data_IF_180463730441
#
_entry.id   IF_180463730441
#
_cell.length_a   1.000
_cell.length_b   1.000
_cell.length_c   1.000
_cell.angle_alpha   90.00
_cell.angle_beta   90.00
_cell.angle_gamma   90.00
#
_symmetry.space_group_name_H-M   'P 1'
#
loop_
_entity.id
_entity.type
_entity.pdbx_description
1 polymer ?
#
# COMPACT_ATOMS: atom_id res chain seq x y z
N UNK A 1 -23.29 15.29 -2.64
CA UNK A 1 -23.22 13.34 -1.94
C UNK A 1 -22.82 13.41 -0.21
N UNK A 2 -23.02 14.82 0.24
CA UNK A 2 -22.35 14.66 1.28
C UNK A 2 -21.17 14.49 1.99
N UNK A 3 -19.94 13.96 1.07
CA UNK A 3 -18.94 14.03 1.53
C UNK A 3 -18.36 15.13 1.31
N UNK A 4 -17.84 15.20 2.29
CA UNK A 4 -16.50 15.91 2.39
C UNK A 4 -15.07 15.56 2.17
N UNK A 5 -14.00 16.03 1.32
CA UNK A 5 -12.77 14.96 1.09
C UNK A 5 -11.72 15.69 2.09
N UNK A 6 -10.76 14.91 2.89
CA UNK A 6 -9.61 15.93 3.59
C UNK A 6 -8.24 15.42 2.78
N UNK A 7 -7.51 15.85 2.14
CA UNK A 7 -6.21 15.06 1.79
C UNK A 7 -5.10 15.58 3.05
N UNK A 8 -4.54 14.73 3.24
CA UNK A 8 -3.07 14.48 3.83
C UNK A 8 -2.25 14.26 2.73
N UNK A 9 -1.59 15.03 2.31
CA UNK A 9 -0.33 15.17 1.62
C UNK A 9 1.34 15.16 1.78
N UNK A 10 2.06 14.81 1.55
CA UNK A 10 3.41 15.18 2.26
C UNK A 10 4.16 15.50 0.61
N UNK A 11 5.24 15.58 0.72
CA UNK A 11 6.05 16.11 -0.53
C UNK A 11 6.89 14.48 -0.47
N UNK A 12 6.27 14.11 -1.25
CA UNK A 12 6.69 12.64 -1.49
C UNK A 12 6.98 12.08 -2.99
N UNK A 13 8.15 13.29 -3.67
CA UNK A 13 8.94 12.95 -4.93
C UNK A 13 9.58 11.63 -4.73
N UNK A 14 9.01 10.47 -4.10
CA UNK A 14 9.74 9.69 -3.87
C UNK A 14 9.84 8.22 -5.08
N UNK A 15 9.24 8.61 -5.94
CA UNK A 15 8.60 7.46 -6.93
C UNK A 15 9.40 8.15 -8.18
N UNK A 16 9.49 9.02 -8.85
CA UNK A 16 10.35 9.57 -9.24
C UNK A 16 11.94 9.69 -9.29
N UNK A 17 12.06 10.32 -7.97
CA UNK A 17 13.07 10.18 -7.59
C UNK A 17 13.89 9.01 -7.48
N UNK A 18 13.31 7.87 -7.13
CA UNK A 18 13.94 6.13 -6.99
C UNK A 18 13.57 5.70 -8.48
N UNK A 19 12.97 6.07 -9.25
CA UNK A 19 13.45 5.86 -10.75
C UNK A 19 14.77 6.70 -11.54
N UNK A 20 14.86 7.64 -10.83
CA UNK A 20 16.12 8.25 -11.53
C UNK A 20 17.29 7.94 -10.67
N UNK A 21 17.20 7.47 -9.47
CA UNK A 21 17.99 6.83 -8.85
C UNK A 21 18.81 5.45 -9.23
N UNK A 22 17.44 4.28 -9.78
CA UNK A 22 17.37 3.17 -10.10
C UNK A 22 18.12 2.97 -11.43
N UNK A 23 17.73 4.13 -12.48
CA UNK A 23 18.50 4.56 -13.79
C UNK A 23 19.78 5.01 -13.63
N UNK A 24 19.98 6.05 -12.69
CA UNK A 24 21.58 6.35 -12.47
C UNK A 24 22.25 4.79 -12.39
N UNK A 25 22.14 4.68 -10.90
CA UNK A 25 23.18 3.22 -11.15
C UNK A 25 23.20 1.92 -12.05
N UNK A 26 22.14 1.97 -12.70
CA UNK A 26 21.98 1.08 -14.00
C UNK A 26 22.43 1.51 -14.83
N UNK A 27 23.25 2.99 -15.40
CA UNK A 27 23.88 3.15 -16.31
C UNK A 27 25.43 2.78 -15.92
N UNK A 28 25.76 3.30 -14.68
CA UNK A 28 27.19 3.51 -13.98
C UNK A 28 27.43 1.65 -13.74
N UNK A 29 26.49 0.64 -13.93
CA UNK A 29 26.89 -0.84 -13.61
C UNK A 29 26.89 -1.64 -14.88
N UNK A 30 27.17 -0.16 -16.14
CA UNK A 30 26.69 -0.80 -17.11
C UNK A 30 25.47 -1.80 -17.83
N UNK A 31 24.32 -1.55 -16.98
CA UNK A 31 23.24 -2.41 -17.23
C UNK A 31 22.27 -1.89 -18.43
N UNK A 32 22.46 -0.07 -18.81
CA UNK A 32 21.81 0.44 -19.59
C UNK A 32 21.56 -0.33 -20.90
N UNK A 33 20.13 -1.07 -21.07
CA UNK A 33 19.48 -1.50 -22.14
C UNK A 33 19.09 -0.41 -23.73
N UNK A 34 19.99 -0.44 -24.39
CA UNK A 34 19.58 0.56 -25.52
C UNK A 34 19.20 -0.47 -26.16
N UNK A 35 18.03 -0.28 -26.88
CA UNK A 35 17.77 -0.90 -28.28
C UNK A 35 17.87 -2.40 -28.62
N UNK A 36 17.15 -3.52 -27.73
CA UNK A 36 17.13 -4.83 -28.24
C UNK A 36 15.54 -5.18 -27.93
N UNK A 37 14.62 -5.89 -28.59
CA UNK A 37 13.32 -6.46 -28.45
C UNK A 37 13.91 -7.58 -27.84
N UNK A 38 13.22 -8.53 -27.22
CA UNK A 38 13.66 -9.21 -26.74
C UNK A 38 12.36 -10.70 -26.73
N UNK A 39 13.24 -11.80 -26.87
CA UNK A 39 12.52 -13.15 -27.25
C UNK A 39 12.20 -13.66 -25.86
N UNK A 40 10.76 -14.20 -25.65
CA UNK A 40 10.10 -14.33 -24.29
C UNK A 40 11.05 -15.81 -24.07
N UNK A 41 11.48 -15.81 -22.08
CA UNK A 41 12.16 -16.82 -21.72
C UNK A 41 13.47 -17.13 -20.98
N UNK A 42 14.25 -16.42 -22.17
CA UNK A 42 15.69 -16.13 -21.47
C UNK A 42 15.48 -14.87 -21.06
N UNK A 43 14.53 -13.60 -21.19
CA UNK A 43 14.89 -12.58 -20.91
C UNK A 43 14.17 -12.34 -19.15
N UNK A 44 13.43 -13.12 -18.82
CA UNK A 44 13.15 -13.72 -17.18
C UNK A 44 14.44 -13.74 -16.52
N UNK A 45 15.20 -14.12 -16.90
CA UNK A 45 16.70 -14.92 -16.31
C UNK A 45 17.49 -13.95 -16.47
N UNK A 46 17.75 -12.68 -17.57
CA UNK A 46 18.43 -12.08 -17.40
C UNK A 46 18.05 -10.59 -16.78
N UNK A 47 16.74 -10.34 -16.73
CA UNK A 47 16.04 -9.00 -15.59
C UNK A 47 16.21 -9.83 -14.53
N UNK A 48 15.93 -10.52 -13.78
CA UNK A 48 15.98 -11.49 -12.41
C UNK A 48 18.00 -10.72 -11.96
N UNK A 49 18.63 -11.38 -12.85
CA UNK A 49 19.94 -11.28 -12.85
C UNK A 49 20.06 -9.60 -12.68
N UNK A 50 19.58 -8.72 -12.92
CA UNK A 50 19.78 -7.70 -13.13
C UNK A 50 19.08 -6.45 -11.94
N UNK A 51 17.82 -7.50 -11.43
CA UNK A 51 17.86 -6.71 -10.16
C UNK A 51 18.02 -7.36 -8.90
N UNK A 52 18.60 -8.24 -9.11
CA UNK A 52 19.34 -8.87 -7.96
C UNK A 52 20.72 -8.31 -7.44
N UNK A 53 21.30 -7.40 -9.25
CA UNK A 53 22.14 -6.48 -8.74
C UNK A 53 22.16 -5.35 -8.60
N UNK A 54 20.85 -5.06 -8.70
CA UNK A 54 20.17 -3.29 -8.93
C UNK A 54 19.77 -3.62 -7.09
N UNK A 55 19.10 -4.63 -6.85
CA UNK A 55 18.96 -4.28 -5.13
C UNK A 55 19.91 -4.03 -3.88
N UNK A 56 20.69 -4.81 -4.04
CA UNK A 56 22.01 -4.23 -3.09
C UNK A 56 22.46 -3.23 -3.00
N UNK A 57 22.64 -2.42 -4.17
CA UNK A 57 23.18 -0.95 -4.60
C UNK A 57 22.07 -0.04 -4.71
N UNK A 58 21.04 -0.40 -4.81
CA UNK A 58 19.82 0.85 -4.29
C UNK A 58 19.52 0.60 -2.34
N UNK A 59 20.02 0.01 -1.76
CA UNK A 59 19.64 -0.15 -0.50
C UNK A 59 20.27 0.91 0.33
N UNK A 60 21.52 1.28 0.43
CA UNK A 60 21.70 2.67 0.76
C UNK A 60 21.23 3.84 0.81
N UNK A 61 20.98 4.55 -0.68
CA UNK A 61 20.60 5.69 -0.87
C UNK A 61 18.67 5.44 -0.77
N UNK A 62 18.31 4.01 -1.34
CA UNK A 62 16.66 3.98 -1.36
C UNK A 62 16.50 4.04 0.26
N UNK A 63 16.85 2.83 0.65
CA UNK A 63 16.44 2.62 2.31
C UNK A 63 16.54 4.06 3.18
N UNK A 64 17.69 4.55 3.11
CA UNK A 64 17.75 6.20 3.90
C UNK A 64 16.46 7.23 3.69
N UNK A 65 16.14 7.32 2.33
CA UNK A 65 15.15 7.73 1.69
C UNK A 65 13.69 7.20 1.93
N UNK A 66 13.52 5.89 2.70
CA UNK A 66 12.37 5.18 2.42
C UNK A 66 12.49 5.53 4.18
N UNK A 67 13.78 5.14 4.73
CA UNK A 67 13.05 5.52 6.35
C UNK A 67 12.72 6.90 6.88
N UNK A 68 13.23 7.71 6.09
CA UNK A 68 12.70 9.26 6.16
C UNK A 68 11.49 9.22 6.20
N UNK A 69 10.87 9.03 4.80
CA UNK A 69 9.29 8.61 4.56
C UNK A 69 8.64 7.99 5.95
N UNK A 70 9.04 7.10 5.89
CA UNK A 70 8.28 5.99 7.04
C UNK A 70 8.57 7.59 8.44
N UNK A 71 9.50 7.75 8.89
CA UNK A 71 9.76 8.84 10.27
C UNK A 71 8.51 9.86 9.84
N UNK A 72 8.49 10.27 8.63
CA UNK A 72 7.66 11.58 8.64
C UNK A 72 6.23 11.49 8.23
N UNK A 73 5.47 10.41 8.00
CA UNK A 73 4.53 9.20 8.03
C UNK A 73 4.02 9.49 9.37
N UNK A 74 5.34 9.05 10.41
CA UNK A 74 4.85 8.56 11.65
C UNK A 74 4.65 10.18 12.89
N UNK A 75 5.27 10.86 12.14
CA UNK A 75 5.57 12.25 12.31
C UNK A 75 4.13 13.22 12.59
N UNK A 76 3.44 12.82 11.35
CA UNK A 76 2.13 13.44 10.87
C UNK A 76 1.07 13.16 11.63
N UNK A 77 1.32 11.96 12.68
CA UNK A 77 0.50 11.46 13.45
C UNK A 77 0.59 11.56 15.11
N UNK A 78 2.19 11.15 15.77
CA UNK A 78 2.57 11.72 16.73
C UNK A 78 3.16 12.98 17.11
N UNK A 79 3.92 13.53 16.47
CA UNK A 79 4.01 14.66 16.85
C UNK A 79 2.88 15.57 17.42
N UNK A 80 3.42 16.52 18.29
CA UNK A 80 2.34 17.92 18.50
C UNK A 80 2.24 18.78 17.35
N UNK A 81 3.15 18.83 16.74
CA UNK A 81 3.01 20.17 15.19
C UNK A 81 2.60 18.99 13.91
N UNK A 82 2.00 17.67 14.42
CA UNK A 82 2.00 16.84 13.23
C UNK A 82 0.25 17.04 12.54
N UNK A 83 0.28 16.91 11.49
CA UNK A 83 -0.95 17.37 10.50
C UNK A 83 -2.37 16.76 11.13
N UNK A 84 -2.20 15.25 11.61
CA UNK A 84 -3.30 14.25 11.85
C UNK A 84 -3.08 14.75 13.43
N UNK A 85 -2.37 14.99 13.91
CA UNK A 85 -2.19 15.56 15.80
C UNK A 85 -3.02 16.95 15.89
N UNK A 86 -2.89 17.76 15.23
CA UNK A 86 -3.86 19.05 15.33
C UNK A 86 -5.20 19.13 14.50
N UNK A 87 -5.10 17.65 13.75
CA UNK A 87 -6.62 18.14 13.03
C UNK A 87 -7.53 17.30 14.33
N UNK A 88 -7.42 16.81 15.03
CA UNK A 88 -8.01 15.75 15.98
C UNK A 88 -9.17 16.77 16.92
N UNK A 89 -8.04 17.67 17.42
CA UNK A 89 -9.77 18.51 18.33
C UNK A 89 -10.64 19.08 17.20
N UNK A 90 -10.35 19.26 16.24
CA UNK A 90 -11.51 20.09 15.19
C UNK A 90 -12.30 18.76 14.75
N UNK A 91 -11.54 17.44 14.18
CA UNK A 91 -12.79 16.22 14.32
C UNK A 91 -14.27 15.94 15.46
N UNK A 92 -12.92 16.09 16.62
CA UNK A 92 -14.23 15.93 17.62
C UNK A 92 -14.91 16.97 17.79
N UNK A 93 -14.66 18.37 17.93
CA UNK A 93 -15.67 19.37 17.76
C UNK A 93 -16.48 19.43 16.99
N UNK A 94 -16.13 18.96 15.72
CA UNK A 94 -17.02 18.56 14.40
C UNK A 94 -18.03 17.25 14.33
N UNK A 95 -17.55 16.38 15.17
CA UNK A 95 -18.69 14.79 15.38
C UNK A 95 -19.71 15.42 16.97
N UNK A 96 -19.02 16.41 17.65
CA UNK A 96 -20.02 16.94 18.43
C UNK A 96 -21.54 17.73 18.05
N UNK A 97 -20.63 18.32 16.94
CA UNK A 97 -22.14 19.06 16.70
C UNK A 97 -22.31 18.35 15.66
N UNK A 98 -22.17 17.55 14.82
CA UNK A 98 -22.80 16.58 13.64
C UNK A 98 -22.64 14.91 14.08
N UNK A 99 -23.85 14.44 15.43
CA UNK A 99 -23.56 13.32 15.69
C UNK A 99 -23.58 12.01 14.47
N UNK A 100 -23.89 12.44 13.38
CA UNK A 100 -23.80 11.29 12.04
C UNK A 100 -22.76 11.22 11.41
N UNK A 101 -21.57 12.55 11.81
CA UNK A 101 -20.47 12.42 10.98
C UNK A 101 -19.72 11.26 11.25
N UNK A 102 -19.19 10.77 9.69
CA UNK A 102 -18.51 9.37 9.97
C UNK A 102 -17.26 9.83 9.12
N UNK A 103 -15.82 9.18 9.78
CA UNK A 103 -14.47 9.50 9.14
C UNK A 103 -14.28 8.24 8.56
N UNK A 104 -14.09 8.37 7.30
CA UNK A 104 -13.41 7.77 6.05
C UNK A 104 -12.60 7.44 5.91
N UNK A 105 -11.11 6.24 6.00
CA UNK A 105 -10.01 6.55 5.75
C UNK A 105 -9.55 5.83 4.65
N UNK A 106 -8.98 6.56 3.94
CA UNK A 106 -8.54 5.79 2.43
C UNK A 106 -6.83 6.44 2.20
N UNK A 107 -6.13 5.46 2.04
CA UNK A 107 -4.96 5.38 1.73
C UNK A 107 -4.01 4.73 0.59
N UNK A 108 -3.28 5.69 -0.04
CA UNK A 108 -2.29 4.40 -1.45
C UNK A 108 -1.02 4.72 -0.85
N UNK A 109 -0.07 3.47 -0.92
CA UNK A 109 1.23 3.55 -0.51
C UNK A 109 1.15 3.44 0.85
N UNK A 110 2.66 4.53 1.03
CA UNK A 110 3.01 4.69 1.68
C UNK A 110 1.66 5.61 2.72
N UNK A 111 0.73 6.02 2.37
CA UNK A 111 -0.26 6.33 3.05
C UNK A 111 -1.03 5.17 4.09
N UNK A 112 -0.66 3.86 3.82
CA UNK A 112 -1.38 3.23 4.93
C UNK A 112 -0.56 2.94 6.22
N UNK A 113 0.78 4.03 6.13
CA UNK A 113 1.92 4.11 7.22
C UNK A 113 1.23 5.18 8.24
N UNK A 114 0.67 6.29 7.63
CA UNK A 114 -0.04 7.83 7.97
C UNK A 114 -1.05 7.53 8.98
N UNK A 115 -2.11 6.41 7.66
CA UNK A 115 -3.29 5.74 8.38
C UNK A 115 -3.24 4.99 9.50
N UNK A 116 -2.49 4.05 9.33
CA UNK A 116 -2.13 3.33 10.89
C UNK A 116 -1.70 3.89 11.55
N UNK A 117 -0.96 4.40 12.20
CA UNK A 117 -0.56 5.58 13.39
C UNK A 117 -1.64 6.75 13.75
N UNK A 118 -2.66 7.10 12.64
CA UNK A 118 -4.14 7.54 12.57
C UNK A 118 -4.94 6.93 13.58
N UNK A 119 -5.04 6.02 13.22
CA UNK A 119 -6.01 4.71 14.11
C UNK A 119 -5.62 4.54 15.42
N UNK A 120 -4.35 4.87 15.89
CA UNK A 120 -3.89 4.61 17.37
C UNK A 120 -4.43 6.37 18.16
N UNK A 121 -4.04 7.24 17.12
CA UNK A 121 -4.84 8.50 17.57
C UNK A 121 -6.27 8.83 17.79
N UNK A 122 -6.69 8.04 16.69
CA UNK A 122 -8.32 7.89 16.81
C UNK A 122 -8.71 7.39 18.09
N UNK A 123 -7.99 6.34 18.47
CA UNK A 123 -8.64 5.55 19.83
C UNK A 123 -8.43 6.34 21.03
N UNK A 124 -7.22 7.08 21.12
CA UNK A 124 -6.95 7.83 22.39
C UNK A 124 -8.47 9.42 21.82
N UNK A 125 -8.53 9.92 21.13
CA UNK A 125 -9.47 10.66 21.08
C UNK A 125 -11.15 10.39 21.32
N UNK A 126 -10.79 8.98 21.20
CA UNK A 126 -12.03 8.53 21.41
C UNK A 126 -13.21 8.76 20.00
N UNK A 127 -12.28 8.46 19.32
CA UNK A 127 -13.29 8.64 17.66
C UNK A 127 -13.30 7.54 17.22
N UNK A 128 -14.20 7.40 16.10
CA UNK A 128 -13.61 6.01 14.88
C UNK A 128 -13.56 6.04 13.90
N UNK A 129 -13.04 4.60 13.35
CA UNK A 129 -13.52 4.79 11.58
C UNK A 129 -14.00 4.36 11.50
N UNK A 130 -15.02 4.91 10.54
CA UNK A 130 -16.41 4.20 9.91
C UNK A 130 -16.03 2.99 8.62
N UNK A 131 -14.74 2.87 8.03
CA UNK A 131 -14.49 2.85 7.02
C UNK A 131 -12.68 2.81 7.25
N UNK A 132 -12.10 2.00 6.61
CA UNK A 132 -10.54 2.00 6.25
C UNK A 132 -10.77 1.11 4.53
N UNK A 133 -10.10 2.38 3.69
CA UNK A 133 -9.54 1.30 2.57
C UNK A 133 -8.13 1.26 2.27
N UNK A 134 -7.81 0.44 1.91
CA UNK A 134 -5.79 0.69 1.33
C UNK A 134 -5.82 -0.12 -0.06
N UNK A 135 -5.17 0.68 -0.43
CA UNK A 135 -4.88 0.65 -2.10
C UNK A 135 -3.39 0.36 -2.04
N UNK A 136 -2.54 -0.91 -2.91
CA UNK A 136 -1.40 -1.48 -2.40
C UNK A 136 -0.22 -0.82 -1.33
N UNK A 137 -1.20 -1.15 0.15
CA UNK A 137 -0.14 -1.00 1.11
C UNK A 137 1.19 -0.67 1.16
N UNK A 138 2.08 0.16 1.38
CA UNK A 138 3.49 -0.19 1.73
C UNK A 138 4.05 -0.27 2.99
N UNK A 139 3.23 -0.44 3.44
CA UNK A 139 3.69 -0.65 5.13
C UNK A 139 3.86 -2.35 5.29
N UNK A 140 5.13 -2.58 6.39
CA UNK A 140 5.55 -3.66 6.28
C UNK A 140 4.13 -4.56 7.08
N UNK A 141 4.02 -6.25 6.99
CA UNK A 141 3.09 -7.03 7.78
C UNK A 141 3.50 -6.91 9.29
N UNK A 142 4.67 -6.36 9.44
CA UNK A 142 5.08 -6.06 11.48
C UNK A 142 4.07 -5.19 11.69
N UNK A 143 4.17 -3.84 10.99
CA UNK A 143 3.14 -2.59 11.04
C UNK A 143 1.80 -2.58 11.06
N UNK A 144 1.62 -3.53 10.27
CA UNK A 144 -0.36 -3.72 10.18
C UNK A 144 -0.61 -4.77 11.11
N UNK A 145 0.13 -5.46 11.52
CA UNK A 145 -0.22 -6.26 13.00
C UNK A 145 -0.30 -5.18 14.40
N UNK A 146 0.62 -4.62 13.91
CA UNK A 146 0.42 -3.16 15.46
C UNK A 146 -0.24 -2.05 15.42
N UNK A 147 -1.05 -2.13 14.36
CA UNK A 147 -1.78 -0.98 13.91
C UNK A 147 -3.34 -1.03 13.56
N UNK A 148 -3.10 -2.10 12.57
CA UNK A 148 -4.56 -2.22 11.75
C UNK A 148 -5.24 -3.82 12.47
N UNK A 149 -4.16 -4.24 12.74
CA UNK A 149 -4.92 -5.59 13.48
C UNK A 149 -5.20 -5.22 14.78
N UNK A 150 -4.77 -4.15 15.67
CA UNK A 150 -4.74 -3.81 17.07
C UNK A 150 -5.85 -2.69 17.36
N UNK A 151 -5.88 -1.84 16.13
CA UNK A 151 -7.32 -1.04 15.63
C UNK A 151 -8.09 -2.19 15.84
N UNK A 152 -8.97 -3.01 15.58
CA UNK A 152 -9.68 -4.05 15.26
C UNK A 152 -9.64 -4.93 16.03
N UNK A 153 -8.97 -5.17 17.10
CA UNK A 153 -9.17 -6.47 17.59
C UNK A 153 -9.11 -5.78 19.67
N UNK A 154 -8.17 -4.83 19.53
CA UNK A 154 -7.92 -4.02 20.76
C UNK A 154 -8.62 -2.53 21.12
N UNK A 155 -7.91 -2.19 20.07
CA UNK A 155 -8.92 -0.48 19.73
C UNK A 155 -10.09 -0.75 20.34
N UNK A 156 -10.96 -1.18 19.48
CA UNK A 156 -11.83 -1.10 18.76
C UNK A 156 -12.49 -0.21 17.95
N UNK A 157 -11.23 1.01 17.35
CA UNK A 157 -11.54 2.03 16.67
C UNK A 157 -12.42 1.93 15.05
N UNK A 158 -11.83 0.42 14.59
CA UNK A 158 -12.46 0.03 13.39
C UNK A 158 -13.10 -1.05 13.65
N UNK A 159 -14.06 -1.28 13.04
CA UNK A 159 -14.64 -2.85 13.02
C UNK A 159 -13.97 -3.37 11.23
N UNK A 160 -14.03 -4.72 11.63
CA UNK A 160 -13.22 -5.63 10.68
C UNK A 160 -14.17 -5.73 9.58
N UNK A 161 -15.50 -5.50 9.32
CA UNK A 161 -16.52 -5.83 8.33
C UNK A 161 -16.12 -4.46 7.58
N UNK A 162 -15.30 -3.23 8.00
CA UNK A 162 -15.28 -2.11 6.85
C UNK A 162 -13.83 -1.86 6.59
N UNK A 163 -13.26 -3.14 6.88
CA UNK A 163 -11.63 -3.00 6.65
C UNK A 163 -11.18 -3.94 4.90
N UNK A 164 -10.77 -2.87 4.12
CA UNK A 164 -10.93 -3.20 2.76
C UNK A 164 -9.64 -3.20 2.27
N UNK A 165 -8.92 -3.87 1.91
CA UNK A 165 -7.66 -4.13 1.12
C UNK A 165 -7.54 -4.08 -0.42
N UNK A 166 -7.09 -3.14 -1.12
CA UNK A 166 -6.73 -3.41 -2.40
C UNK A 166 -5.53 -3.85 -3.01
N UNK A 167 -4.97 -4.87 -3.76
CA UNK A 167 -3.46 -4.99 -3.84
C UNK A 167 -3.43 -5.48 -5.49
N UNK A 168 -2.57 -5.49 -6.04
CA UNK A 168 -2.02 -6.23 -7.97
C UNK A 168 -2.20 -7.22 -7.30
N UNK A 169 -2.38 -8.49 -8.56
CA UNK A 169 -2.00 -9.95 -8.54
C UNK A 169 -0.43 -10.09 -8.19
N UNK A 170 0.01 -10.69 -8.10
CA UNK A 170 1.62 -11.06 -7.98
C UNK A 170 2.27 -11.00 -9.18
N UNK A 171 1.45 -11.66 -10.11
CA UNK A 171 1.94 -11.64 -11.51
C UNK A 171 2.07 -9.71 -11.94
N UNK A 172 0.66 -9.14 -11.80
CA UNK A 172 0.69 -7.68 -12.19
C UNK A 172 1.92 -6.78 -11.27
N UNK A 173 2.29 -7.37 -9.96
CA UNK A 173 3.87 -6.45 -9.36
C UNK A 173 4.88 -7.28 -9.78
N UNK A 174 4.90 -8.06 -10.76
CA UNK A 174 6.49 -8.88 -11.53
C UNK A 174 6.64 -8.27 -12.99
N UNK A 175 4.94 -7.60 -13.80
CA UNK A 175 5.32 -7.15 -14.63
C UNK A 175 5.30 -5.20 -14.52
N UNK A 176 4.92 -5.16 -13.51
CA UNK A 176 5.21 -3.81 -13.33
C UNK A 176 6.90 -3.66 -13.29
N UNK A 177 7.24 -2.38 -13.51
CA UNK A 177 8.70 -1.89 -13.34
C UNK A 177 8.74 -0.35 -12.71
N UNK A 178 10.16 0.25 -11.98
CA UNK A 178 10.56 1.05 -11.26
C UNK A 178 11.92 1.52 -12.41
N UNK A 179 11.81 1.59 -13.75
CA UNK A 179 13.05 2.35 -14.08
C UNK A 179 13.28 1.20 -14.46
N UNK A 180 14.98 1.07 -14.73
CA UNK A 180 15.31 -0.51 -15.02
C UNK A 180 14.78 -1.73 -14.17
N UNK A 181 14.29 -1.31 -12.73
CA UNK A 181 13.88 -2.65 -11.98
C UNK A 181 12.91 -3.13 -12.51
N UNK A 182 12.76 -4.20 -12.83
CA UNK A 182 11.51 -5.31 -13.82
C UNK A 182 10.30 -5.70 -12.49
N UNK A 183 10.55 -4.71 -11.60
CA UNK A 183 9.10 -5.92 -10.90
C UNK A 183 8.93 -4.31 -10.00
N UNK A 184 7.67 -4.26 -9.55
CA UNK A 184 6.76 -3.19 -8.64
C UNK A 184 7.64 -2.75 -7.85
N UNK A 185 7.26 -0.87 -7.50
CA UNK A 185 7.67 -0.19 -6.20
C UNK A 185 7.98 -1.08 -5.29
N UNK A 186 6.32 -2.03 -4.72
CA UNK A 186 6.65 -2.88 -3.62
C UNK A 186 7.47 -3.70 -3.09
N UNK A 187 8.14 -4.26 -4.27
CA UNK A 187 8.92 -5.67 -4.60
C UNK A 187 10.50 -4.86 -4.37
N UNK A 188 10.21 -3.48 -5.05
CA UNK A 188 11.80 -2.95 -4.83
C UNK A 188 11.81 -2.26 -3.32
N UNK A 189 11.27 -1.85 -2.29
CA UNK A 189 10.88 -1.94 -0.88
C UNK A 189 11.01 -2.87 -0.17
N UNK A 190 10.48 -3.72 -0.53
CA UNK A 190 10.96 -5.01 -0.14
C UNK A 190 12.25 -5.57 -0.02
N UNK A 191 12.64 -5.77 -1.12
CA UNK A 191 14.38 -6.46 -1.18
C UNK A 191 15.10 -5.26 -0.96
N UNK A 192 14.86 -4.00 -1.33
CA UNK A 192 15.87 -2.85 -0.97
C UNK A 192 15.99 -1.66 0.13
N UNK A 193 14.83 -1.50 0.01
CA UNK A 193 14.61 -0.11 0.86
C UNK A 193 14.00 -0.64 2.34
N UNK A 194 13.40 -1.72 2.80
CA UNK A 194 13.49 -1.90 3.97
C UNK A 194 14.82 -2.46 4.65
N UNK A 195 14.73 -2.54 6.04
CA UNK A 195 16.59 -2.70 6.81
C UNK A 195 16.70 -4.75 6.45
N UNK A 196 16.08 -5.07 6.61
CA UNK A 196 16.06 -6.45 6.36
C UNK A 196 15.13 -6.90 4.65
N UNK A 197 16.41 -7.82 3.73
CA UNK A 197 15.89 -7.84 2.61
C UNK A 197 14.93 -8.80 2.88
N UNK A 198 13.86 -9.05 1.37
CA UNK A 198 12.47 -9.58 1.88
C UNK A 198 11.62 -9.18 3.06
N UNK A 199 11.56 -8.02 3.21
CA UNK A 199 10.94 -7.69 4.40
C UNK A 199 9.05 -7.54 3.75
N UNK A 200 8.06 -8.37 4.36
CA UNK A 200 6.97 -8.46 3.93
C UNK A 200 6.15 -7.32 4.06
N UNK A 201 5.66 -6.84 2.61
CA UNK A 201 4.59 -5.14 3.09
C UNK A 201 3.52 -5.93 2.32
N UNK A 202 2.38 -5.32 3.45
CA UNK A 202 1.02 -5.33 3.50
C UNK A 202 0.38 -5.58 1.92
N UNK A 203 0.64 -4.44 1.15
CA UNK A 203 0.26 -4.17 -0.22
C UNK A 203 0.70 -5.56 -1.33
N UNK A 204 1.53 -6.72 -1.05
CA UNK A 204 1.62 -7.75 -1.61
C UNK A 204 0.90 -8.60 -1.46
N UNK A 205 0.38 -9.70 -2.67
CA UNK A 205 -0.77 -10.33 -2.50
C UNK A 205 -0.37 -12.05 -1.92
N UNK A 206 1.29 -11.85 -2.35
CA UNK A 206 2.03 -13.10 -1.40
C UNK A 206 1.50 -12.85 0.46
N UNK A 207 1.96 -11.44 0.74
CA UNK A 207 1.55 -11.40 2.08
C UNK A 207 -0.19 -12.44 2.54
N UNK A 208 -0.81 -12.16 2.17
CA UNK A 208 -2.01 -13.21 2.00
C UNK A 208 -1.80 -14.51 1.42
N UNK A 209 -0.84 -15.18 0.91
CA UNK A 209 -0.67 -16.19 0.58
C UNK A 209 0.25 -17.60 1.67
N UNK A 210 -0.80 -18.56 2.73
CA UNK A 210 -0.13 -19.27 3.33
C UNK A 210 0.39 -20.00 2.48
N UNK A 211 0.82 -20.51 1.70
CA UNK A 211 1.97 -21.19 1.28
C UNK A 211 3.22 -20.60 1.27
N UNK A 212 3.53 -19.41 1.67
CA UNK A 212 4.82 -18.25 1.69
C UNK A 212 5.32 -18.54 3.15
N UNK A 213 4.24 -19.20 3.90
CA UNK A 213 4.85 -19.01 5.27
C UNK A 213 5.04 -20.54 5.93
N UNK A 214 4.58 -21.63 5.19
CA UNK A 214 4.53 -22.61 5.43
C UNK A 214 6.20 -23.48 6.02
N UNK A 215 6.18 -24.53 6.82
CA UNK A 215 7.05 -24.83 6.72
C UNK A 215 8.48 -25.27 5.73
N UNK A 216 7.73 -26.06 4.94
CA UNK A 216 7.80 -26.86 3.58
C UNK A 216 8.46 -25.78 2.64
N UNK A 217 8.01 -24.64 2.77
CA UNK A 217 8.04 -24.04 1.86
C UNK A 217 9.21 -23.50 0.93
N UNK A 218 9.05 -23.59 -0.46
CA UNK A 218 9.84 -24.07 -1.45
C UNK A 218 10.26 -22.42 -2.04
N UNK A 219 9.25 -21.58 -1.54
CA UNK A 219 9.44 -19.96 -1.88
C UNK A 219 10.20 -19.43 -1.16
N UNK A 220 11.37 -18.86 -1.39
CA UNK A 220 11.94 -18.17 -0.10
C UNK A 220 11.67 -16.42 -0.46
N UNK A 221 10.07 -16.44 -0.42
CA UNK A 221 9.53 -15.34 -0.61
C UNK A 221 9.86 -14.39 0.75
N UNK A 222 10.04 -14.38 1.77
CA UNK A 222 10.05 -13.88 2.83
C UNK A 222 11.61 -14.14 3.68
N UNK A 223 12.06 -13.45 4.15
CA UNK A 223 12.87 -13.31 5.51
C UNK A 223 12.46 -14.39 6.76
N UNK A 224 13.58 -15.22 7.09
CA UNK A 224 12.87 -15.65 8.06
C UNK A 224 12.07 -15.54 9.23
N UNK A 225 13.25 -14.59 9.76
CA UNK A 225 12.83 -13.94 10.92
C UNK A 225 11.00 -13.10 10.99
N UNK A 226 10.92 -12.92 9.26
CA UNK A 226 9.73 -12.15 9.74
C UNK A 226 8.49 -13.10 8.86
N UNK A 227 8.45 -14.43 8.65
CA UNK A 227 7.37 -15.74 8.62
C UNK A 227 6.56 -15.37 9.78
N UNK A 228 6.90 -15.51 11.21
CA UNK A 228 5.73 -15.24 12.17
C UNK A 228 4.78 -14.00 12.40
N UNK A 229 5.32 -13.26 11.67
CA UNK A 229 4.36 -12.02 11.41
C UNK A 229 3.50 -11.71 10.42
N UNK A 230 3.95 -12.22 9.13
CA UNK A 230 3.14 -12.50 7.71
C UNK A 230 1.98 -14.00 8.06
N UNK A 231 2.43 -14.92 9.28
CA UNK A 231 1.42 -16.30 9.56
C UNK A 231 0.31 -15.53 10.61
N UNK A 232 1.07 -14.75 11.37
CA UNK A 232 -0.13 -13.55 13.09
C UNK A 232 -0.95 -12.79 11.65
N UNK A 233 -0.86 -12.09 10.52
CA UNK A 233 -1.13 -11.55 9.47
C UNK A 233 -2.42 -12.40 9.21
N UNK A 234 -2.06 -13.31 8.54
CA UNK A 234 -2.41 -14.48 8.07
C UNK A 234 -3.79 -15.07 8.89
N UNK A 235 -3.26 -15.22 10.03
CA UNK A 235 -4.41 -15.52 11.20
C UNK A 235 -5.69 -14.98 11.38
N UNK A 236 -5.02 -13.49 11.78
CA UNK A 236 -5.82 -12.24 12.00
C UNK A 236 -6.69 -11.98 10.88
N UNK A 237 -6.76 -12.33 9.58
CA UNK A 237 -7.90 -12.20 8.73
C UNK A 237 -8.43 -13.57 8.67
N UNK A 238 -8.01 -14.44 9.02
CA UNK A 238 -9.16 -15.95 8.72
C UNK A 238 -10.34 -16.06 9.49
N UNK A 239 -9.31 -16.01 11.23
CA UNK A 239 -10.15 -15.95 12.23
C UNK A 239 -11.21 -14.67 12.62
N UNK A 240 -10.81 -13.79 11.54
CA UNK A 240 -11.98 -12.94 11.25
C UNK A 240 -13.45 -12.86 10.22
N UNK A 241 -12.62 -13.79 9.11
CA UNK A 241 -13.44 -14.43 8.20
C UNK A 241 -13.44 -13.63 6.73
N UNK A 242 -12.16 -12.01 6.95
CA UNK A 242 -11.80 -11.58 5.96
C UNK A 242 -11.26 -12.17 4.53
N UNK A 243 -12.65 -12.61 3.82
CA UNK A 243 -12.42 -13.47 2.52
C UNK A 243 -11.87 -12.61 1.34
N UNK A 244 -12.10 -12.68 0.39
CA UNK A 244 -12.40 -12.24 -0.54
C UNK A 244 -13.26 -10.58 -1.24
N UNK A 245 -14.02 -11.00 0.22
CA UNK A 245 -14.81 -9.45 0.01
C UNK A 245 -14.08 -8.40 0.43
N UNK A 246 -12.93 -8.94 1.06
CA UNK A 246 -12.45 -7.69 1.65
C UNK A 246 -11.03 -7.55 1.43
N UNK A 247 -10.19 -8.29 0.59
CA UNK A 247 -8.83 -8.31 0.20
C UNK A 247 -9.66 -8.23 -1.20
N UNK A 248 -9.29 -7.11 -2.16
CA UNK A 248 -9.61 -7.26 -3.69
C UNK A 248 -8.38 -7.24 -4.36
N UNK A 249 -8.12 -8.71 -5.00
CA UNK A 249 -6.76 -8.38 -5.94
C UNK A 249 -7.17 -8.18 -7.43
N UNK A 250 -6.50 -7.60 -7.88
CA UNK A 250 -6.20 -6.59 -9.05
C UNK A 250 -5.97 -7.84 -9.91
N UNK A 251 -6.16 -8.51 -10.92
CA UNK A 251 -6.10 -9.07 -11.74
C UNK A 251 -5.71 -8.96 -13.32
N UNK A 252 -6.66 -7.40 -13.71
CA UNK A 252 -6.37 -7.49 -14.64
C UNK A 252 -5.31 -6.89 -15.49
N UNK A 253 -5.13 -6.91 -16.62
CA UNK A 253 -3.51 -6.03 -16.65
C UNK A 253 -3.54 -4.58 -17.28
N UNK A 254 -4.96 -4.20 -17.06
CA UNK A 254 -5.19 -2.72 -17.23
C UNK A 254 -6.54 -2.28 -17.02
N UNK A 255 -6.31 -1.14 -16.27
CA UNK A 255 -7.16 -0.37 -15.68
C UNK A 255 -8.12 1.01 -16.66
N UNK A 256 -9.41 1.23 -16.31
CA UNK A 256 -10.34 2.21 -16.88
C UNK A 256 -9.64 3.54 -16.23
N UNK A 257 -9.17 4.57 -16.71
CA UNK A 257 -8.98 6.02 -15.96
C UNK A 257 -9.97 7.58 -16.75
N UNK A 258 -10.79 6.60 -17.08
CA UNK A 258 -11.93 7.55 -17.64
C UNK A 258 -11.99 7.98 -19.07
N UNK A 259 -10.49 8.22 -19.22
CA UNK A 259 -10.20 8.97 -20.55
C UNK A 259 -9.85 7.69 -22.05
N UNK A 260 -9.05 6.64 -20.85
CA UNK A 260 -8.95 5.67 -21.51
C UNK A 260 -8.37 4.07 -21.09
N UNK A 261 -7.35 3.49 -21.02
CA UNK A 261 -7.05 2.88 -19.93
C UNK A 261 -5.57 2.49 -20.12
N UNK A 262 -5.14 2.15 -19.17
CA UNK A 262 -3.70 2.64 -18.47
C UNK A 262 -3.18 0.85 -17.84
N UNK A 263 -2.17 0.38 -18.14
CA UNK A 263 -1.15 -0.78 -17.23
C UNK A 263 -1.69 -0.10 -16.00
N UNK A 264 -1.72 -2.19 -14.96
CA UNK A 264 -2.59 -2.35 -14.08
C UNK A 264 -0.80 -2.23 -13.28
N UNK A 265 -0.51 -1.07 -12.60
CA UNK A 265 1.13 -0.60 -11.96
C UNK A 265 0.63 -0.25 -10.51
N UNK A 266 1.52 -0.16 -9.58
CA UNK A 266 1.61 0.20 -8.63
C UNK A 266 0.57 1.35 -8.17
N UNK A 267 0.83 2.38 -9.47
CA UNK A 267 0.30 3.43 -9.41
C UNK A 267 -1.09 3.92 -9.57
N UNK A 268 -1.73 2.79 -10.07
CA UNK A 268 -2.97 2.41 -11.39
C UNK A 268 -3.96 3.33 -10.29
N UNK A 269 -4.40 2.64 -8.97
CA UNK A 269 -5.41 3.02 -7.88
C UNK A 269 -5.73 3.89 -7.73
N UNK A 270 -5.43 4.80 -7.70
CA UNK A 270 -6.22 6.66 -7.82
C UNK A 270 -6.18 6.88 -8.82
N UNK A 271 -6.01 6.58 -9.98
CA UNK A 271 -6.37 6.56 -11.62
C UNK A 271 -7.72 5.69 -12.06
N UNK A 272 -7.66 4.56 -11.01
CA UNK A 272 -8.65 3.58 -11.55
C UNK A 272 -10.75 4.12 -11.55
N UNK A 273 -11.29 4.31 -12.39
CA UNK A 273 -12.29 4.71 -11.80
C UNK A 273 -13.08 3.64 -11.17
N UNK A 274 -13.06 2.53 -12.17
CA UNK A 274 -14.18 1.74 -10.91
C UNK A 274 -13.76 1.48 -9.37
N UNK A 275 -12.44 1.35 -9.19
CA UNK A 275 -11.85 0.95 -8.38
C UNK A 275 -12.25 2.73 -7.45
N UNK A 276 -11.85 3.51 -7.25
CA UNK A 276 -12.44 4.67 -7.01
C UNK A 276 -14.20 4.86 -7.42
N UNK A 277 -14.45 4.92 -8.08
CA UNK A 277 -16.31 4.95 -7.65
C UNK A 277 -17.01 3.66 -6.78
N UNK A 278 -15.81 2.50 -7.06
CA UNK A 278 -16.86 1.30 -5.71
C UNK A 278 -16.45 1.82 -4.41
N UNK A 279 -14.82 2.60 -4.22
CA UNK A 279 -14.72 3.10 -2.70
C UNK A 279 -15.48 3.94 -2.20
N UNK A 280 -15.63 5.07 -2.83
CA UNK A 280 -16.61 6.30 -2.97
C UNK A 280 -18.30 5.66 -2.61
N UNK A 281 -18.64 4.61 -3.51
CA UNK A 281 -19.77 4.08 -3.46
C UNK A 281 -20.08 3.40 -2.13
N UNK A 282 -19.31 2.66 -1.26
CA UNK A 282 -19.03 2.18 -0.34
C UNK A 282 -19.70 3.38 0.72
N UNK A 283 -18.74 4.50 0.53
CA UNK A 283 -18.50 5.59 1.69
C UNK A 283 -20.21 5.99 1.66
N UNK A 284 -20.66 6.09 0.36
CA UNK A 284 -22.21 6.42 0.28
C UNK A 284 -23.37 5.81 1.37
N UNK A 285 -23.26 4.67 0.72
CA UNK A 285 -24.00 3.29 1.45
C UNK A 285 -23.14 2.45 1.27
N UNK A 286 -23.12 1.46 2.61
CA UNK A 286 -22.09 0.25 2.73
C UNK A 286 -22.86 -0.86 1.98
N UNK A 287 -23.97 -0.83 2.31
CA UNK A 287 -24.90 -1.71 2.18
C UNK A 287 -25.59 -1.93 0.34
N UNK A 288 -26.03 -0.70 0.06
CA UNK A 288 -26.36 -0.91 -1.65
C UNK A 288 -25.23 -0.07 -2.29
N UNK A 289 -23.89 -0.09 -1.88
CA UNK A 289 -22.69 0.69 -2.49
C UNK A 289 -22.91 0.75 -3.95
N UNK A 290 -23.90 1.96 -3.99
CA UNK A 290 -23.96 2.91 -5.80
C UNK A 290 -22.81 3.32 -6.24
N UNK A 291 -23.04 2.69 -7.47
CA UNK A 291 -21.85 3.27 -8.63
C UNK A 291 -21.76 4.85 -8.55
N UNK A 292 -20.74 5.04 -8.11
CA UNK A 292 -20.47 6.83 -8.15
C UNK A 292 -20.24 7.31 -9.65
N UNK A 293 -20.66 7.72 -10.04
CA UNK A 293 -20.12 7.62 -11.57
C UNK A 293 -18.78 8.82 -11.47
N UNK A 294 -17.91 8.73 -11.80
CA UNK A 294 -16.14 9.53 -11.78
C UNK A 294 -16.28 9.65 -13.37
N UNK A 295 -16.38 10.77 -14.09
CA UNK A 295 -16.28 11.34 -15.11
C UNK A 295 -14.64 11.09 -15.58
N UNK A 296 -14.49 11.87 -14.71
CA UNK A 296 -12.44 11.86 -14.88
C UNK A 296 -11.76 11.87 -13.53
N UNK A 297 -10.95 11.81 -12.99
CA UNK A 297 -9.60 12.11 -12.27
C UNK A 297 -8.99 12.39 -12.56
N UNK A 298 -8.74 14.09 -12.02
CA UNK A 298 -7.92 15.09 -12.70
C UNK A 298 -6.95 14.52 -11.87
N UNK A 299 -5.40 14.76 -12.57
CA UNK A 299 -4.23 14.55 -12.30
C UNK A 299 -3.83 15.82 -11.58
#
# INVERSE_FOLDING_TARGET
NGIYPLFISWRSGALETVSDLAEEWAARLGLGVRGVPPAKGWLDRITEGTDRMLEPVLRAPGGAMWGQMKLNAERASLSDQGGVRLMLPHLQALQAQLPKLEIHLIGHSAGAIVLGAMLKQLARAKLKAASVRLFAPACTVQFANQHYAEAVLKDKVLDARHFHIHVLSDQNERDDAVGPYRKSLLYLVSRSFEDTHKTPLLGLQRSFDPATVAPDAADDMWAREHRKEVAQWQRFWDDLGLGATHLNVLTARRVSNGAGSEPATHGCFDNAIDIMGQALGYIVDPVAQPKVRIERLAE
#
